data_IF_061118738058
#
_entry.id   IF_061118738058
#
_cell.length_a   1.000
_cell.length_b   1.000
_cell.length_c   1.000
_cell.angle_alpha   90.00
_cell.angle_beta   90.00
_cell.angle_gamma   90.00
#
_symmetry.space_group_name_H-M   'P 1'
#
loop_
_entity.id
_entity.type
_entity.pdbx_description
1 polymer ?
#
# COMPACT_ATOMS: atom_id res chain seq x y z
N UNK A 1 12.57 -3.52 10.41
CA UNK A 1 12.59 -4.93 11.10
C UNK A 1 12.35 -5.83 9.78
N UNK A 2 12.88 -6.85 9.72
CA UNK A 2 12.72 -7.83 8.27
C UNK A 2 11.77 -8.95 9.51
N UNK A 3 9.97 -8.86 8.82
CA UNK A 3 9.61 -9.85 9.65
C UNK A 3 10.15 -11.29 9.40
N UNK A 4 10.09 -12.65 10.14
CA UNK A 4 10.11 -13.40 9.30
C UNK A 4 9.05 -14.14 8.58
N UNK A 5 9.34 -14.70 7.43
CA UNK A 5 8.61 -15.48 6.33
C UNK A 5 7.19 -16.05 6.92
N UNK A 6 7.66 -16.91 7.92
CA UNK A 6 6.04 -17.98 8.52
C UNK A 6 4.89 -16.73 9.18
N UNK A 7 5.21 -15.46 9.42
CA UNK A 7 4.70 -14.67 9.58
C UNK A 7 3.71 -14.05 8.62
N UNK A 8 4.20 -13.67 7.26
CA UNK A 8 4.08 -13.55 5.93
C UNK A 8 2.56 -14.89 5.14
N UNK A 9 3.19 -15.88 5.42
CA UNK A 9 2.82 -17.41 5.32
C UNK A 9 1.25 -17.04 5.72
N UNK A 10 1.65 -16.96 7.49
CA UNK A 10 0.23 -17.24 8.62
C UNK A 10 -0.37 -15.59 7.88
N UNK A 11 -0.09 -14.68 7.67
CA UNK A 11 -1.06 -13.41 7.13
C UNK A 11 -1.51 -13.64 5.67
N UNK A 12 -0.69 -13.92 4.73
CA UNK A 12 -1.47 -14.81 3.49
C UNK A 12 -2.78 -15.63 3.81
N UNK A 13 -2.53 -16.75 4.75
CA UNK A 13 -3.67 -17.58 4.35
C UNK A 13 -4.37 -17.67 5.18
N UNK A 14 -4.61 -16.17 6.53
CA UNK A 14 -5.63 -15.58 7.54
C UNK A 14 -6.07 -14.54 6.33
N UNK A 15 -5.49 -14.04 5.54
CA UNK A 15 -6.35 -12.60 5.05
C UNK A 15 -6.57 -13.15 3.46
N UNK A 16 -6.30 -14.18 3.61
CA UNK A 16 -6.81 -15.38 2.08
C UNK A 16 -6.47 -14.08 1.04
N UNK A 17 -5.11 -13.85 1.06
CA UNK A 17 -4.51 -12.85 0.20
C UNK A 17 -3.48 -13.66 -0.86
N UNK A 18 -2.76 -13.22 -2.13
CA UNK A 18 -1.56 -14.13 -2.78
C UNK A 18 -0.51 -13.34 -2.31
N UNK A 19 0.43 -13.69 -3.23
CA UNK A 19 2.32 -13.03 -3.42
C UNK A 19 1.95 -11.35 -3.88
N UNK A 20 0.67 -11.28 -5.21
CA UNK A 20 1.17 -10.10 -5.38
C UNK A 20 0.38 -8.97 -3.74
N UNK A 21 -0.60 -8.85 -3.50
CA UNK A 21 -0.86 -8.11 -2.63
C UNK A 21 0.08 -8.38 -1.30
N UNK A 22 1.20 -9.36 -1.20
CA UNK A 22 1.61 -9.26 0.08
C UNK A 22 3.31 -8.33 -0.40
N UNK A 23 3.39 -8.40 -1.92
CA UNK A 23 4.77 -7.10 -2.11
C UNK A 23 3.85 -6.12 -2.53
N UNK A 24 2.47 -5.86 -2.94
CA UNK A 24 2.14 -4.75 -2.64
C UNK A 24 2.20 -4.02 -0.81
N UNK A 25 1.80 -4.69 -0.05
CA UNK A 25 1.95 -4.68 1.58
C UNK A 25 3.58 -4.40 2.33
N UNK A 26 4.61 -5.21 1.61
CA UNK A 26 5.83 -4.78 1.68
C UNK A 26 6.44 -3.20 1.24
N UNK A 27 6.19 -3.36 0.04
CA UNK A 27 6.16 -1.74 -0.33
C UNK A 27 5.60 -0.65 0.14
N UNK A 28 4.36 -1.08 0.47
CA UNK A 28 3.71 -0.04 1.47
C UNK A 28 4.22 -0.03 2.78
N UNK A 29 5.03 -0.64 3.19
CA UNK A 29 5.99 -0.48 4.96
C UNK A 29 5.03 -1.57 5.51
N UNK A 30 3.71 -2.02 5.37
CA UNK A 30 2.72 -2.57 5.70
C UNK A 30 3.36 -4.23 6.57
N UNK A 31 2.84 -4.59 7.59
CA UNK A 31 3.59 -5.63 8.97
C UNK A 31 2.34 -6.63 8.47
N UNK A 32 3.14 -8.17 8.67
CA UNK A 32 2.33 -9.34 8.19
C UNK A 32 1.03 -9.54 9.62
N UNK A 33 1.94 -8.78 10.97
CA UNK A 33 0.66 -8.41 11.97
C UNK A 33 -0.25 -7.47 12.01
N UNK A 34 -0.08 -6.35 11.01
CA UNK A 34 -1.02 -5.30 10.79
C UNK A 34 -2.14 -5.96 9.50
N UNK A 35 -1.89 -6.85 8.75
CA UNK A 35 -2.69 -7.68 8.12
C UNK A 35 -3.95 -8.59 8.64
N UNK A 36 -3.17 -9.52 9.50
CA UNK A 36 -3.80 -10.54 10.65
C UNK A 36 -4.61 -9.27 11.57
N UNK A 37 -4.26 -8.33 11.83
CA UNK A 37 -5.46 -7.30 12.86
C UNK A 37 -6.32 -6.36 12.15
N UNK A 38 -6.40 -6.48 10.86
CA UNK A 38 -7.23 -5.89 10.13
C UNK A 38 -8.51 -6.86 9.40
N UNK A 39 -8.32 -8.08 9.93
CA UNK A 39 -9.15 -9.14 9.30
C UNK A 39 -10.65 -8.02 9.66
N UNK A 40 -11.90 -8.48 9.24
CA UNK A 40 -12.66 -7.75 9.66
C UNK A 40 -13.70 -8.67 10.50
N UNK A 41 -14.20 -8.75 11.85
CA UNK A 41 -14.83 -9.48 12.20
C UNK A 41 -16.43 -9.23 12.08
N UNK A 42 -17.45 -10.08 12.42
CA UNK A 42 -18.77 -10.22 12.43
C UNK A 42 -19.67 -9.00 12.37
N UNK A 43 -18.95 -7.76 13.45
CA UNK A 43 -19.57 -6.72 13.99
C UNK A 43 -19.02 -6.08 13.11
N UNK A 44 -17.86 -6.08 12.70
CA UNK A 44 -17.31 -4.84 11.66
C UNK A 44 -17.29 -5.18 9.83
N UNK A 45 -18.52 -5.49 9.48
CA UNK A 45 -19.12 -5.59 7.71
C UNK A 45 -19.16 -4.40 7.00
N UNK A 46 -18.84 -3.49 7.95
CA UNK A 46 -18.47 -2.14 7.43
C UNK A 46 -17.09 -1.95 6.90
N UNK A 47 -15.83 -2.66 7.63
CA UNK A 47 -14.63 -2.53 6.73
C UNK A 47 -14.93 -3.71 5.41
N UNK A 48 -13.71 -3.42 3.95
CA UNK A 48 -13.66 -3.54 3.35
C UNK A 48 -12.49 -5.42 3.48
N UNK A 49 -12.63 -5.90 3.24
CA UNK A 49 -12.04 -7.26 3.28
C UNK A 49 -9.85 -6.94 2.94
N UNK A 50 -9.28 -7.46 3.79
CA UNK A 50 -7.77 -6.82 3.92
C UNK A 50 -7.40 -6.81 2.47
N UNK A 51 -7.36 -8.03 1.24
CA UNK A 51 -7.82 -7.89 -0.26
C UNK A 51 -8.13 -6.39 -1.03
N UNK A 52 -8.79 -6.15 -0.72
CA UNK A 52 -9.62 -4.48 -1.15
C UNK A 52 -8.78 -3.62 -0.71
N UNK A 53 -8.77 -3.51 0.69
CA UNK A 53 -8.16 -2.21 1.42
C UNK A 53 -6.46 -1.82 0.83
N UNK A 54 -5.51 -3.51 0.38
CA UNK A 54 -4.51 -3.56 0.53
C UNK A 54 -4.45 -2.71 -1.50
N UNK A 55 -5.20 -3.20 -2.28
CA UNK A 55 -5.56 -2.86 -3.36
C UNK A 55 -5.50 -1.09 -3.46
N UNK A 56 -6.79 -0.24 -2.72
CA UNK A 56 -7.32 0.74 -2.56
C UNK A 56 -6.24 1.73 -1.96
N UNK A 57 -5.32 1.05 -0.76
CA UNK A 57 -4.74 1.58 -0.50
C UNK A 57 -3.02 1.94 -1.37
N UNK A 58 -2.80 0.88 -2.10
CA UNK A 58 -1.78 0.79 -3.08
C UNK A 58 -1.84 2.02 -4.18
N UNK A 59 -3.11 1.98 -4.66
CA UNK A 59 -3.57 2.86 -5.74
C UNK A 59 -4.09 3.88 -5.15
N UNK A 60 -4.05 4.60 -3.95
CA UNK A 60 -4.00 6.13 -3.36
C UNK A 60 -2.50 6.33 -3.24
N UNK A 61 -1.57 5.29 -3.13
CA UNK A 61 -0.28 6.20 -3.03
C UNK A 61 0.19 5.87 -4.46
N UNK A 62 0.46 5.13 -5.23
CA UNK A 62 0.27 5.43 -6.50
C UNK A 62 0.19 6.92 -7.08
N UNK A 63 -1.03 6.99 -7.39
CA UNK A 63 -1.55 8.18 -7.30
C UNK A 63 -1.14 9.32 -7.12
N UNK A 64 -0.82 9.51 -5.71
CA UNK A 64 0.06 10.66 -4.72
C UNK A 64 1.40 10.38 -5.09
N UNK A 65 2.26 9.62 -5.65
CA UNK A 65 3.01 9.06 -6.06
C UNK A 65 3.71 10.24 -7.64
N UNK A 66 2.65 9.85 -8.41
CA UNK A 66 2.78 10.40 -9.84
C UNK A 66 2.07 11.33 -9.68
N UNK A 67 1.57 12.32 -8.77
CA UNK A 67 1.09 13.38 -8.56
C UNK A 67 2.15 14.55 -8.29
N UNK A 68 2.77 13.95 -7.34
CA UNK A 68 4.57 14.64 -7.10
C UNK A 68 5.02 14.70 -7.67
N UNK A 69 5.24 13.70 -8.60
CA UNK A 69 6.18 13.95 -9.54
C UNK A 69 6.38 14.88 -10.80
N UNK A 70 4.65 14.50 -11.11
CA UNK A 70 3.99 15.93 -12.01
C UNK A 70 4.34 17.41 -11.33
N UNK A 71 3.91 17.48 -9.89
CA UNK A 71 4.41 18.86 -9.51
C UNK A 71 5.91 19.08 -9.32
N UNK A 72 6.77 18.29 -9.28
CA UNK A 72 8.50 18.42 -9.32
C UNK A 72 8.52 18.87 -10.79
N UNK A 73 8.01 18.20 -11.78
CA UNK A 73 8.53 18.14 -12.87
C UNK A 73 7.92 19.67 -13.82
N UNK A 74 6.53 20.09 -13.29
CA UNK A 74 6.10 21.44 -14.01
C UNK A 74 6.66 22.70 -12.73
N UNK A 75 7.34 22.14 -11.65
CA UNK A 75 8.26 23.56 -11.23
C UNK A 75 9.23 23.47 -11.55
N UNK A 76 9.99 22.79 -11.82
CA UNK A 76 11.18 22.64 -12.27
C UNK A 76 11.42 23.35 -14.07
N UNK A 77 10.06 23.45 -14.62
CA UNK A 77 10.04 24.16 -15.66
C UNK A 77 9.68 24.94 -15.87
N UNK A 78 8.94 25.78 -14.68
CA UNK A 78 9.30 26.65 -14.49
C UNK A 78 10.34 28.33 -14.24
N UNK A 79 11.02 27.25 -12.93
CA UNK A 79 12.47 27.70 -13.07
C UNK A 79 13.24 27.89 -13.88
N UNK A 80 13.70 27.03 -15.06
CA UNK A 80 14.32 27.08 -16.56
C UNK A 80 13.76 28.07 -16.68
N UNK A 81 12.27 28.29 -17.40
CA UNK A 81 11.59 29.20 -18.30
C UNK A 81 11.95 30.98 -17.52
N UNK A 82 12.36 31.11 -16.35
CA UNK A 82 12.16 32.53 -15.49
C UNK A 82 13.70 32.58 -15.71
N UNK A 83 14.88 31.85 -16.41
CA UNK A 83 16.59 32.23 -16.03
C UNK A 83 16.53 32.32 -17.47
N UNK A 84 15.57 32.73 -18.57
CA UNK A 84 16.27 33.21 -20.09
C UNK A 84 15.76 34.64 -20.02
#
# INVERSE_FOLDING_TARGET
MAYKQELWDEAKKKCRIGDEEIRMAKEMGLNPKSLIKNIPNKSEMWKAPVRDWIHDMYDKRQRKSRQKAKRRAAGQNKDSNRSI
#
